data_IF_557917228728
#
_entry.id   IF_557917228728
#
_cell.length_a   1.000
_cell.length_b   1.000
_cell.length_c   1.000
_cell.angle_alpha   90.00
_cell.angle_beta   90.00
_cell.angle_gamma   90.00
#
_symmetry.space_group_name_H-M   'P 1'
#
loop_
_entity.id
_entity.type
_entity.pdbx_description
1 polymer ?
#
# COMPACT_ATOMS: atom_id res chain seq x y z
N UNK A 1 2.07 -0.96 -2.17
CA UNK A 1 1.71 -2.32 -2.51
C UNK A 1 2.00 -3.31 -4.21
N UNK A 2 1.36 -2.51 -4.96
CA UNK A 2 1.38 -2.67 -6.47
C UNK A 2 2.71 -3.05 -6.90
N UNK A 3 3.96 -2.35 -6.53
CA UNK A 3 5.28 -2.13 -7.09
C UNK A 3 5.70 -3.33 -6.13
N UNK A 4 5.41 -3.93 -5.00
CA UNK A 4 5.97 -5.06 -3.99
C UNK A 4 5.93 -6.55 -4.54
N UNK A 5 4.94 -6.39 -5.39
CA UNK A 5 4.72 -7.82 -6.14
C UNK A 5 5.17 -8.02 -7.18
N UNK A 6 5.60 -7.03 -8.06
CA UNK A 6 6.05 -6.99 -9.18
C UNK A 6 7.58 -7.51 -9.38
N UNK A 7 8.68 -7.17 -8.10
CA UNK A 7 10.07 -7.74 -7.65
C UNK A 7 10.00 -8.54 -6.96
N UNK A 8 9.31 -9.21 -6.19
CA UNK A 8 9.26 -10.34 -5.34
C UNK A 8 8.60 -11.62 -5.97
N UNK A 9 8.60 -11.60 -7.44
CA UNK A 9 7.84 -12.90 -7.69
C UNK A 9 6.80 -13.47 -6.76
N UNK A 10 6.36 -12.61 -6.41
CA UNK A 10 4.84 -12.60 -5.41
C UNK A 10 3.40 -12.06 -7.14
N UNK A 11 2.80 -12.99 -7.74
CA UNK A 11 1.56 -13.22 -8.23
C UNK A 11 0.70 -13.52 -6.96
N UNK A 12 0.46 -12.43 -7.23
CA UNK A 12 -1.36 -11.84 -6.39
C UNK A 12 -2.31 -12.98 -7.21
N UNK A 13 -2.90 -13.57 -6.59
CA UNK A 13 -3.55 -14.64 -7.64
C UNK A 13 -5.36 -13.83 -7.21
N UNK A 14 -5.44 -14.05 -6.40
CA UNK A 14 -6.76 -13.23 -5.25
C UNK A 14 -6.39 -12.68 -3.76
N UNK A 15 -7.59 -12.15 -3.34
CA UNK A 15 -7.20 -11.71 -2.06
C UNK A 15 -7.14 -12.61 -1.22
N UNK A 16 -7.36 -13.75 -0.80
CA UNK A 16 -6.84 -14.19 0.11
C UNK A 16 -5.40 -15.01 -0.30
N UNK A 17 -5.22 -15.03 -1.27
CA UNK A 17 -3.82 -15.00 -1.44
C UNK A 17 -2.51 -14.16 -1.00
N UNK A 18 -3.35 -12.89 -1.49
CA UNK A 18 -2.68 -11.84 -0.92
C UNK A 18 -2.29 -11.27 0.51
N UNK A 19 -3.82 -11.20 0.84
CA UNK A 19 -3.60 -11.50 2.61
C UNK A 19 -2.59 -12.82 3.44
N UNK A 20 -2.52 -13.33 2.58
CA UNK A 20 -1.35 -14.88 3.15
C UNK A 20 -0.44 -14.34 2.95
N UNK A 21 0.00 -14.01 1.57
CA UNK A 21 1.24 -13.17 0.94
C UNK A 21 1.68 -11.81 2.83
N UNK A 22 0.43 -10.92 3.03
CA UNK A 22 0.74 -9.90 3.59
C UNK A 22 0.99 -10.68 5.51
N UNK A 23 0.17 -11.19 5.70
CA UNK A 23 0.27 -12.34 7.18
C UNK A 23 1.87 -12.96 7.47
N UNK A 24 2.47 -14.09 5.95
CA UNK A 24 3.43 -14.40 6.14
C UNK A 24 4.70 -13.22 6.60
N UNK A 25 4.86 -12.40 5.97
CA UNK A 25 5.51 -11.16 6.15
C UNK A 25 5.34 -10.37 7.29
N UNK A 26 4.27 -9.82 7.84
CA UNK A 26 4.01 -8.90 8.74
C UNK A 26 3.44 -9.56 10.20
N UNK A 27 3.24 -10.89 10.19
CA UNK A 27 2.44 -11.57 11.36
C UNK A 27 0.82 -11.16 11.12
N UNK A 28 0.45 -11.51 12.48
CA UNK A 28 -1.52 -10.93 12.33
C UNK A 28 -1.55 -9.81 12.38
N UNK A 29 -2.77 -9.27 11.87
CA UNK A 29 -3.66 -7.95 12.04
C UNK A 29 -3.65 -8.11 13.62
N UNK A 30 -3.62 -6.47 14.06
CA UNK A 30 -4.29 -6.74 15.00
C UNK A 30 -5.50 -6.93 15.27
N UNK A 31 -6.13 -7.61 16.39
CA UNK A 31 -7.35 -7.86 16.71
C UNK A 31 -8.37 -6.89 16.80
N UNK A 32 -8.53 -5.61 17.14
CA UNK A 32 -9.08 -4.94 16.71
C UNK A 32 -9.46 -4.21 15.16
N UNK A 33 -8.54 -4.26 14.44
CA UNK A 33 -8.78 -4.40 12.90
C UNK A 33 -9.50 -5.88 12.87
N UNK A 34 -9.07 -6.67 12.50
CA UNK A 34 -10.16 -7.74 12.37
C UNK A 34 -11.62 -7.52 13.20
N UNK A 35 -11.66 -7.26 14.17
CA UNK A 35 -13.21 -6.65 14.71
C UNK A 35 -14.17 -5.70 13.80
N UNK A 36 -13.28 -5.10 13.21
CA UNK A 36 -13.93 -3.79 12.75
C UNK A 36 -14.05 -3.94 10.97
N UNK A 37 -13.64 -5.30 10.23
CA UNK A 37 -13.41 -5.60 9.01
C UNK A 37 -14.63 -6.37 8.78
N UNK A 38 -15.55 -5.91 8.04
CA UNK A 38 -16.69 -6.23 7.60
C UNK A 38 -16.75 -7.58 6.89
N UNK A 39 -15.19 -8.07 5.89
CA UNK A 39 -14.86 -9.38 5.22
C UNK A 39 -13.90 -10.40 6.11
N UNK A 40 -13.30 -10.06 7.28
CA UNK A 40 -12.65 -10.65 8.25
C UNK A 40 -13.10 -11.82 8.53
N UNK A 41 -14.16 -12.45 8.52
CA UNK A 41 -14.60 -13.79 8.90
C UNK A 41 -14.26 -14.63 7.11
N UNK A 42 -14.11 -13.63 6.33
CA UNK A 42 -13.82 -14.62 5.05
C UNK A 42 -12.33 -15.37 5.06
N UNK A 43 -11.62 -14.77 5.90
CA UNK A 43 -9.77 -14.78 5.88
C UNK A 43 -9.09 -15.66 7.07
N UNK A 44 -10.33 -15.36 8.22
CA UNK A 44 -10.10 -15.29 9.51
C UNK A 44 -11.01 -16.08 10.07
N UNK A 45 -10.74 -17.19 11.40
CA UNK A 45 -11.16 -18.03 11.94
C UNK A 45 -12.49 -16.75 13.36
N UNK A 46 -13.05 -18.01 14.06
CA UNK A 46 -13.94 -17.08 14.90
C UNK A 46 -13.15 -17.07 16.06
N UNK A 47 -11.80 -18.45 15.91
CA UNK A 47 -10.53 -18.40 16.81
C UNK A 47 -9.71 -17.52 16.87
N UNK A 48 -9.82 -16.53 15.57
CA UNK A 48 -8.25 -15.97 15.18
C UNK A 48 -7.58 -16.32 14.59
N UNK A 49 -7.27 -17.46 14.16
CA UNK A 49 -6.51 -18.20 13.58
C UNK A 49 -6.40 -18.25 11.75
N UNK A 50 -6.17 -17.51 10.74
CA UNK A 50 -6.23 -17.45 9.08
C UNK A 50 -6.42 -18.75 8.45
N UNK A 51 -7.64 -18.24 7.59
CA UNK A 51 -8.04 -19.95 7.34
C UNK A 51 -6.89 -20.64 6.12
N UNK A 52 -6.37 -19.41 5.79
CA UNK A 52 -4.75 -20.36 4.67
C UNK A 52 -4.06 -21.44 5.47
N UNK A 53 -4.30 -21.26 6.52
CA UNK A 53 -3.31 -21.95 7.81
C UNK A 53 -3.92 -23.60 7.83
N UNK A 54 -2.92 -24.75 8.26
CA UNK A 54 -3.81 -25.86 8.86
C UNK A 54 -3.24 -25.22 10.51
N UNK A 55 -4.51 -26.28 10.95
CA UNK A 55 -4.46 -25.64 12.53
C UNK A 55 -4.61 -27.14 13.13
N UNK A 56 -3.34 -27.08 14.15
CA UNK A 56 -3.03 -28.61 14.69
C UNK A 56 -2.81 -28.14 15.99
N UNK A 57 -3.94 -28.78 16.56
CA UNK A 57 -4.09 -28.88 18.34
C UNK A 57 -2.67 -30.20 19.03
N UNK A 58 -2.04 -29.64 19.98
CA UNK A 58 -1.64 -30.81 20.34
C UNK A 58 -1.73 -31.12 21.83
N UNK A 59 -1.73 -32.33 22.51
CA UNK A 59 -2.08 -33.12 23.14
C UNK A 59 -1.96 -32.24 24.83
N UNK A 60 -1.02 -31.37 24.61
CA UNK A 60 -1.13 -30.42 25.82
C UNK A 60 -2.48 -28.90 25.56
N UNK A 61 -3.10 -29.09 24.69
CA UNK A 61 -4.01 -27.99 24.65
C UNK A 61 -3.86 -27.00 23.86
N UNK A 62 -2.07 -26.59 23.39
CA UNK A 62 -1.56 -25.76 22.56
C UNK A 62 -2.02 -26.01 20.94
N UNK A 63 -1.92 -24.72 20.16
CA UNK A 63 -2.43 -24.88 19.20
C UNK A 63 -1.33 -24.49 18.22
N UNK A 64 -0.71 -24.88 17.70
CA UNK A 64 0.34 -24.88 16.34
C UNK A 64 -0.64 -24.42 14.41
N UNK A 65 0.51 -23.05 14.20
CA UNK A 65 0.08 -22.77 12.81
C UNK A 65 0.93 -23.54 12.10
N UNK A 66 0.52 -24.34 10.92
CA UNK A 66 1.41 -24.16 10.02
C UNK A 66 0.81 -23.50 8.32
N UNK A 67 1.83 -23.35 7.51
CA UNK A 67 1.76 -23.60 6.25
C UNK A 67 0.73 -23.48 5.59
N UNK A 68 0.24 -22.64 4.62
CA UNK A 68 -0.67 -23.76 3.51
C UNK A 68 0.11 -23.29 2.22
N UNK A 69 -1.08 -23.57 1.48
CA UNK A 69 -0.78 -23.05 -0.34
C UNK A 69 -2.08 -22.69 -0.96
N UNK A 70 -1.29 -21.44 -1.63
CA UNK A 70 -2.48 -20.75 -3.11
C UNK A 70 -3.13 -21.78 -4.08
N UNK A 71 -4.37 -21.45 -4.23
CA UNK A 71 -4.77 -21.92 -5.12
C UNK A 71 -3.32 -22.53 -6.53
N UNK A 72 -3.04 -21.88 -6.87
CA UNK A 72 -1.91 -22.27 -7.93
C UNK A 72 -0.65 -23.65 -6.84
N UNK A 73 -0.94 -23.88 -5.99
CA UNK A 73 -0.13 -24.44 -5.50
C UNK A 73 1.08 -23.96 -4.79
N UNK A 74 1.32 -22.55 -4.69
CA UNK A 74 2.10 -22.16 -3.84
C UNK A 74 2.28 -21.79 -3.07
N UNK A 75 3.59 -22.42 -1.87
CA UNK A 75 3.10 -21.91 -0.47
C UNK A 75 3.62 -20.86 0.18
N UNK A 76 2.77 -21.10 1.28
CA UNK A 76 2.79 -20.28 2.03
C UNK A 76 3.40 -20.08 3.90
N UNK A 77 4.02 -19.39 4.32
CA UNK A 77 4.52 -19.86 5.67
C UNK A 77 3.38 -19.16 6.78
N UNK A 78 3.36 -20.02 8.04
CA UNK A 78 2.41 -19.29 8.85
C UNK A 78 2.64 -17.64 9.18
N UNK A 79 1.50 -17.03 10.03
CA UNK A 79 2.17 -15.47 10.19
C UNK A 79 3.12 -15.26 10.59
N UNK A 80 4.32 -14.04 9.85
CA UNK A 80 5.48 -13.60 10.76
C UNK A 80 6.43 -14.75 10.19
N UNK A 81 6.11 -15.69 9.60
CA UNK A 81 7.42 -16.83 9.23
C UNK A 81 8.47 -16.42 8.13
N UNK A 82 8.29 -15.11 7.30
CA UNK A 82 9.26 -14.81 6.71
C UNK A 82 9.32 -13.10 6.82
N UNK A 83 10.85 -12.97 6.97
CA UNK A 83 11.62 -11.78 7.41
C UNK A 83 11.33 -10.94 5.77
N UNK A 84 11.56 -9.54 6.61
CA UNK A 84 11.67 -8.30 5.54
C UNK A 84 12.89 -8.28 4.91
N UNK A 85 14.28 -8.91 5.33
CA UNK A 85 15.40 -8.72 4.98
C UNK A 85 15.45 -9.81 4.02
N UNK A 86 14.70 -11.21 4.40
CA UNK A 86 14.83 -12.68 3.12
C UNK A 86 13.88 -12.15 2.12
N UNK A 87 12.52 -11.31 2.40
CA UNK A 87 11.76 -11.06 0.78
C UNK A 87 12.79 -9.53 0.50
N UNK A 88 13.30 -8.73 1.27
CA UNK A 88 14.31 -7.87 0.14
C UNK A 88 15.66 -8.46 -0.07
N UNK A 89 16.07 -9.95 -0.19
CA UNK A 89 17.16 -10.55 -1.04
C UNK A 89 18.68 -10.39 -0.19
N UNK A 90 18.11 -10.10 1.40
CA UNK A 90 19.24 -10.07 1.96
C UNK A 90 19.75 -8.16 2.24
N UNK A 91 18.85 -7.58 2.16
CA UNK A 91 18.81 -6.50 2.47
C UNK A 91 19.08 -6.19 3.55
N UNK A 92 20.15 -5.18 4.17
CA UNK A 92 20.87 -5.09 5.82
C UNK A 92 20.68 -3.73 6.12
N UNK A 93 20.36 -3.04 5.57
CA UNK A 93 20.26 -1.37 5.66
C UNK A 93 19.44 -1.01 6.53
N UNK A 94 19.49 -0.65 7.57
CA UNK A 94 18.54 -0.61 8.98
C UNK A 94 17.72 0.28 8.88
N UNK A 95 17.80 1.50 8.12
CA UNK A 95 17.24 2.88 7.68
C UNK A 95 16.23 2.89 6.43
N UNK A 96 16.36 1.82 5.44
CA UNK A 96 15.82 1.21 4.44
C UNK A 96 14.62 0.54 5.09
N UNK A 97 14.87 -1.18 6.06
CA UNK A 97 14.40 -2.09 6.73
C UNK A 97 13.17 -1.18 7.51
N UNK A 98 13.69 -0.48 8.32
CA UNK A 98 12.54 0.86 9.34
C UNK A 98 11.63 1.63 8.11
N UNK A 99 12.45 2.34 7.36
CA UNK A 99 11.57 2.70 6.21
C UNK A 99 10.52 1.71 5.26
N UNK A 100 10.33 0.94 5.28
CA UNK A 100 9.46 -0.53 4.56
C UNK A 100 8.36 -0.73 5.63
N UNK A 101 9.01 -0.90 7.01
CA UNK A 101 8.47 -1.26 7.96
C UNK A 101 7.02 -0.74 8.48
N UNK A 102 7.61 0.72 8.72
CA UNK A 102 6.74 1.79 8.90
C UNK A 102 5.47 1.86 7.63
N UNK A 103 6.04 1.92 6.47
CA UNK A 103 4.93 1.95 5.40
C UNK A 103 4.17 0.75 5.13
N UNK A 104 4.82 -0.27 5.94
CA UNK A 104 3.44 -1.60 5.49
C UNK A 104 2.61 -2.14 7.15
N UNK A 105 2.69 -1.02 7.99
CA UNK A 105 2.13 -1.14 9.43
C UNK A 105 0.29 -1.01 8.99
N UNK A 106 0.01 -2.18 9.89
CA UNK A 106 -0.95 -2.56 9.50
C UNK A 106 -2.43 -1.45 9.80
N UNK A 107 -2.04 -1.02 11.22
CA UNK A 107 -3.04 -0.14 11.67
C UNK A 107 -3.01 1.22 10.48
N UNK A 108 -3.89 1.75 9.40
CA UNK A 108 -3.50 2.96 8.69
C UNK A 108 -3.91 4.47 9.50
N UNK A 109 -4.00 4.16 10.92
CA UNK A 109 -3.48 5.35 11.69
C UNK A 109 -2.28 5.79 12.37
N UNK A 110 -1.21 4.37 12.43
CA UNK A 110 0.18 4.30 12.60
C UNK A 110 0.54 4.49 11.32
N UNK A 111 0.58 3.91 10.49
CA UNK A 111 1.24 4.10 9.37
C UNK A 111 2.07 5.32 9.01
N UNK A 112 2.69 5.00 8.30
CA UNK A 112 3.81 6.14 7.73
C UNK A 112 2.89 7.01 6.71
N UNK A 113 2.87 8.44 6.83
CA UNK A 113 2.37 9.34 6.06
C UNK A 113 3.06 9.53 4.87
N UNK A 114 2.96 10.12 3.67
CA UNK A 114 3.99 10.70 2.77
C UNK A 114 5.07 11.79 3.71
N UNK A 115 4.25 13.03 4.07
CA UNK A 115 5.09 13.80 5.13
C UNK A 115 6.20 13.43 5.73
N UNK A 116 5.77 11.87 7.06
CA UNK A 116 6.44 11.53 7.65
C UNK A 116 8.02 10.80 6.10
N UNK A 117 7.69 10.02 5.74
CA UNK A 117 8.58 9.60 4.64
C UNK A 117 9.55 10.55 4.30
N UNK A 118 8.68 11.40 3.48
CA UNK A 118 10.28 12.80 3.33
C UNK A 118 11.15 13.19 4.18
N UNK A 119 10.63 12.82 5.23
CA UNK A 119 11.60 13.49 6.44
C UNK A 119 12.39 12.01 6.91
N UNK A 120 11.84 10.85 6.72
CA UNK A 120 12.42 9.76 6.92
C UNK A 120 14.22 9.66 7.02
N UNK A 121 15.04 9.18 7.55
CA UNK A 121 16.38 9.22 7.38
C UNK A 121 17.01 8.51 6.43
N UNK A 122 16.22 7.57 5.86
CA UNK A 122 16.55 6.64 4.77
C UNK A 122 16.47 7.74 3.01
N UNK A 123 14.94 8.37 3.18
CA UNK A 123 14.75 8.99 2.18
C UNK A 123 15.84 10.47 1.95
N UNK A 124 15.63 11.09 3.29
CA UNK A 124 16.80 12.46 3.40
C UNK A 124 18.43 12.27 3.36
N UNK A 125 19.07 11.31 3.39
CA UNK A 125 20.49 10.78 3.07
C UNK A 125 20.37 10.73 0.85
N UNK A 126 19.11 10.55 0.54
CA UNK A 126 19.17 10.32 -1.19
C UNK A 126 19.23 11.40 -1.75
N UNK A 127 18.29 12.57 -1.16
CA UNK A 127 17.89 14.08 -1.78
C UNK A 127 18.84 14.88 -1.77
N UNK A 128 18.83 15.48 -2.88
CA UNK A 128 19.65 16.58 -2.87
C UNK A 128 19.46 17.81 -1.91
N UNK A 129 20.32 18.30 -1.00
CA UNK A 129 20.02 19.49 0.08
C UNK A 129 18.98 20.34 -0.84
N UNK A 130 18.44 21.07 -0.58
CA UNK A 130 17.57 22.53 -1.31
C UNK A 130 18.78 23.06 -0.46
N UNK A 131 19.31 24.25 -1.70
CA UNK A 131 20.21 25.24 -1.20
C UNK A 131 20.05 26.00 -0.03
N UNK A 132 20.26 26.08 0.98
CA UNK A 132 20.40 26.63 2.03
C UNK A 132 20.79 28.38 1.78
N UNK A 133 19.46 28.62 2.06
CA UNK A 133 19.48 30.35 1.97
C UNK A 133 20.04 30.94 3.30
N UNK A 134 21.35 31.22 3.22
CA UNK A 134 22.19 31.63 4.24
C UNK A 134 21.41 32.93 4.35
N UNK A 135 20.78 32.95 5.69
CA UNK A 135 20.25 34.65 6.07
C UNK A 135 21.45 34.40 7.31
N UNK A 136 22.88 35.01 6.23
CA UNK A 136 23.92 35.94 6.90
C UNK A 136 22.93 37.01 7.84
N UNK A 137 22.81 37.27 8.80
CA UNK A 137 22.48 38.18 9.88
C UNK A 137 23.64 38.92 10.56
N UNK A 138 24.29 40.00 9.96
CA UNK A 138 25.37 40.52 10.93
C UNK A 138 24.40 41.59 11.30
N UNK A 139 24.51 41.44 12.85
CA UNK A 139 24.19 42.45 13.95
C UNK A 139 24.90 43.32 13.87
N UNK A 140 24.45 44.59 13.96
CA UNK A 140 25.41 45.71 14.84
C UNK A 140 26.53 46.52 13.32
N UNK A 141 25.67 47.59 12.88
CA UNK A 141 26.70 49.12 13.11
C UNK A 141 25.85 49.96 12.17
N UNK A 142 25.14 51.13 12.81
CA UNK A 142 24.36 51.93 12.48
C UNK A 142 25.45 53.17 11.12
N UNK A 143 25.22 53.35 10.88
CA UNK A 143 24.71 54.34 9.79
C UNK A 143 24.28 54.99 8.35
N UNK A 144 23.46 55.85 8.57
CA UNK A 144 22.78 56.73 7.48
C UNK A 144 23.70 57.81 7.16
N UNK A 145 23.99 58.94 6.07
CA UNK A 145 22.55 59.45 5.53
C UNK A 145 22.88 59.78 3.99
N UNK A 146 22.05 60.17 3.31
CA UNK A 146 21.28 60.90 2.05
C UNK A 146 22.28 60.37 0.87
N UNK A 147 21.21 60.55 -0.32
CA UNK A 147 20.60 61.44 -0.71
C UNK A 147 20.10 60.79 -2.09
N UNK A 148 18.25 61.37 -2.23
CA UNK A 148 17.24 62.00 -3.29
C UNK A 148 17.61 61.30 -4.38
N UNK A 149 16.05 61.61 -4.86
CA UNK A 149 15.36 61.09 -6.30
C UNK A 149 14.10 60.98 -5.76
N UNK A 150 13.16 61.94 -5.82
CA UNK A 150 11.73 61.96 -5.85
C UNK A 150 11.41 61.83 -7.25
N UNK A 151 10.19 60.88 -6.87
CA UNK A 151 9.20 60.32 -7.76
C UNK A 151 7.51 60.32 -7.01
N UNK A 152 6.71 61.51 -6.86
CA UNK A 152 5.64 61.30 -6.54
C UNK A 152 4.95 61.72 -7.94
N UNK A 153 3.24 61.63 -8.21
CA UNK A 153 2.46 60.64 -7.50
C UNK A 153 1.67 59.61 -8.57
N UNK A 154 0.57 59.08 -7.78
CA UNK A 154 -1.31 59.74 -8.02
C UNK A 154 -2.00 58.01 -7.94
N UNK A 155 -2.69 58.93 -6.62
CA UNK A 155 -4.06 58.26 -6.34
C UNK A 155 -4.58 56.92 -7.40
N UNK A 156 -5.35 55.97 -6.84
CA UNK A 156 -6.96 56.20 -6.55
C UNK A 156 -7.00 54.88 -5.73
N UNK A 157 -8.13 55.26 -5.04
CA UNK A 157 -9.10 54.43 -4.16
C UNK A 157 -10.27 53.56 -5.35
N UNK A 158 -10.13 52.35 -4.84
CA UNK A 158 -11.38 51.64 -4.87
C UNK A 158 -11.48 49.96 -4.78
N UNK A 159 -12.46 49.08 -3.74
CA UNK A 159 -13.40 49.52 -3.83
C UNK A 159 -13.18 47.37 -4.15
N UNK A 160 -14.24 47.25 -3.08
CA UNK A 160 -14.62 45.44 -3.06
C UNK A 160 -14.65 45.01 -4.43
N UNK A 161 -14.86 43.77 -4.44
CA UNK A 161 -16.57 42.84 -5.19
C UNK A 161 -15.72 41.02 -5.07
N UNK A 162 -16.83 40.55 -4.07
CA UNK A 162 -17.39 39.46 -3.95
C UNK A 162 -17.83 38.68 -5.52
N UNK A 163 -17.87 37.49 -5.97
CA UNK A 163 -18.47 36.92 -6.23
C UNK A 163 -18.04 35.10 -6.78
N UNK A 164 -18.47 34.22 -6.26
CA UNK A 164 -18.67 32.85 -5.97
C UNK A 164 -17.84 32.34 -7.19
N UNK A 165 -18.02 30.66 -6.82
CA UNK A 165 -17.41 29.31 -7.53
C UNK A 165 -17.89 29.70 -8.48
N UNK A 166 -17.61 28.59 -9.71
CA UNK A 166 -18.24 26.80 -9.54
C UNK A 166 -17.33 25.77 -9.28
N UNK A 167 -17.50 24.62 -8.32
CA UNK A 167 -16.90 23.16 -8.83
C UNK A 167 -17.45 22.28 -10.41
N UNK A 168 -16.11 22.03 -10.64
CA UNK A 168 -16.55 21.15 -11.84
C UNK A 168 -16.54 19.77 -11.56
N UNK A 169 -18.06 19.21 -11.54
CA UNK A 169 -18.58 17.75 -11.00
C UNK A 169 -18.42 16.98 -12.91
N UNK A 170 -17.42 16.49 -12.99
CA UNK A 170 -17.63 15.42 -14.12
C UNK A 170 -18.66 14.22 -13.92
N UNK A 171 -19.65 14.55 -14.97
CA UNK A 171 -20.39 13.78 -14.90
C UNK A 171 -20.94 13.11 -16.33
N UNK A 172 -20.23 11.61 -16.81
CA UNK A 172 -20.67 10.76 -17.86
C UNK A 172 -21.74 10.42 -18.05
N UNK A 173 -21.89 10.79 -19.82
CA UNK A 173 -23.50 10.25 -19.66
C UNK A 173 -23.39 8.80 -20.77
N UNK A 174 -24.41 7.74 -20.91
CA UNK A 174 -24.88 6.59 -21.33
C UNK A 174 -24.98 6.86 -22.61
N UNK A 175 -24.53 6.48 -23.60
CA UNK A 175 -25.58 6.37 -25.29
C UNK A 175 -25.13 5.14 -25.34
N UNK A 176 -26.22 4.19 -25.14
CA UNK A 176 -26.77 2.61 -25.44
C UNK A 176 -26.80 3.39 -27.50
N UNK A 177 -26.35 2.32 -28.23
CA UNK A 177 -26.91 1.89 -29.44
C UNK A 177 -26.81 0.65 -30.05
N UNK A 178 -26.92 -0.43 -30.36
CA UNK A 178 -27.10 -1.63 -30.73
C UNK A 178 -26.90 -2.43 -32.02
N UNK A 179 -26.31 -3.18 -32.26
CA UNK A 179 -25.33 -3.96 -33.54
C UNK A 179 -25.18 -5.17 -33.32
N UNK A 180 -25.64 -6.18 -34.01
CA UNK A 180 -25.89 -7.70 -33.47
C UNK A 180 -24.60 -8.05 -34.79
N UNK A 181 -24.06 -9.53 -34.11
CA UNK A 181 -23.45 -10.32 -35.08
C UNK A 181 -23.00 -11.45 -33.77
N UNK A 182 -24.23 -12.64 -34.37
CA UNK A 182 -24.12 -14.16 -34.08
C UNK A 182 -23.23 -14.85 -34.54
N UNK A 183 -22.11 -15.48 -33.79
CA UNK A 183 -21.60 -16.67 -34.47
C UNK A 183 -20.53 -17.72 -33.35
N UNK A 184 -21.87 -18.50 -33.38
CA UNK A 184 -21.08 -20.03 -32.63
C UNK A 184 -19.35 -20.50 -33.71
N UNK A 185 -19.03 -21.42 -33.00
CA UNK A 185 -19.54 -22.78 -32.80
C UNK A 185 -18.49 -23.76 -31.63
N UNK A 186 -18.96 -24.41 -31.03
CA UNK A 186 -18.76 -26.01 -30.67
C UNK A 186 -17.91 -26.41 -29.74
N UNK A 187 -18.31 -26.69 -28.48
CA UNK A 187 -18.14 -27.85 -27.48
C UNK A 187 -17.62 -28.83 -28.03
N UNK A 188 -16.51 -29.37 -27.80
CA UNK A 188 -15.92 -31.06 -28.14
C UNK A 188 -15.39 -31.31 -26.42
N UNK A 189 -16.46 -31.96 -25.41
CA UNK A 189 -16.15 -32.92 -24.54
C UNK A 189 -15.83 -34.08 -24.96
N UNK A 190 -14.64 -34.68 -24.42
CA UNK A 190 -14.18 -36.18 -25.15
C UNK A 190 -13.16 -36.70 -23.77
N UNK A 191 -13.55 -37.36 -22.68
CA UNK A 191 -13.19 -38.03 -21.42
C UNK A 191 -12.90 -39.70 -22.12
N UNK A 192 -11.55 -39.70 -22.20
CA UNK A 192 -11.18 -41.38 -22.89
C UNK A 192 -11.74 -42.31 -21.73
N UNK A 193 -11.84 -43.19 -21.21
CA UNK A 193 -12.70 -44.34 -20.67
C UNK A 193 -11.86 -45.41 -19.95
N UNK A 194 -12.73 -45.77 -18.67
CA UNK A 194 -11.58 -46.10 -17.88
C UNK A 194 -12.07 -47.86 -18.51
N UNK A 195 -10.40 -48.89 -19.07
CA UNK A 195 -10.87 -49.85 -18.48
C UNK A 195 -9.89 -50.86 -18.21
N UNK A 196 -10.02 -51.38 -16.51
CA UNK A 196 -9.10 -52.22 -16.22
C UNK A 196 -10.13 -53.48 -16.46
N UNK A 197 -9.17 -54.71 -17.08
CA UNK A 197 -9.80 -56.19 -16.62
C UNK A 197 -9.18 -56.87 -15.45
N UNK A 198 -9.90 -57.21 -14.65
CA UNK A 198 -9.83 -58.03 -13.22
C UNK A 198 -10.44 -59.31 -14.21
N UNK A 199 -9.70 -60.50 -13.15
CA UNK A 199 -9.44 -61.91 -13.19
C UNK A 199 -10.55 -62.07 -12.22
#
# INVERSE_FOLDING_TARGET
MFSWCANSGVSLQDEADQLACIMELLGMPPARLVEQSKRAKNFITSKGYPRYCVTRTLPDGSTILHGGQSRRGKPRGPPGSKTLQTALKGCNDPLFLDFIQRCLDWDPATRMTPSQALRHGWLRRRLPKPPSEKSDSPASTLRTPSSSSSRTPSSAAAKLNTIAAPATKLRATITDDAGSATLHPRHHTKLPQITNPVT
#
